data_IF_363898817095
#
_entry.id   IF_363898817095
#
_cell.length_a   1.000
_cell.length_b   1.000
_cell.length_c   1.000
_cell.angle_alpha   90.00
_cell.angle_beta   90.00
_cell.angle_gamma   90.00
#
_symmetry.space_group_name_H-M   'P 1'
#
loop_
_entity.id
_entity.type
_entity.pdbx_description
1 polymer ?
#
# COMPACT_ATOMS: atom_id res chain seq x y z
N UNK A 1 37.31 -31.68 -21.30
CA UNK A 1 38.96 -30.70 -22.11
C UNK A 1 38.41 -29.49 -21.57
N UNK A 2 39.59 -29.04 -20.63
CA UNK A 2 40.37 -28.32 -20.57
C UNK A 2 40.15 -26.63 -20.47
N UNK A 3 40.57 -26.10 -19.80
CA UNK A 3 41.49 -25.64 -19.00
C UNK A 3 40.91 -24.43 -18.11
N UNK A 4 41.00 -24.59 -16.92
CA UNK A 4 42.28 -24.11 -15.79
C UNK A 4 42.80 -22.43 -16.24
N UNK A 5 42.53 -21.62 -14.72
CA UNK A 5 43.93 -21.14 -14.48
C UNK A 5 44.32 -19.85 -14.40
N UNK A 6 44.20 -18.91 -13.67
CA UNK A 6 45.19 -18.92 -12.92
C UNK A 6 45.93 -16.90 -12.24
N UNK A 7 46.26 -16.73 -11.25
CA UNK A 7 47.17 -16.00 -10.70
C UNK A 7 46.84 -14.92 -9.87
N UNK A 8 46.40 -14.52 -8.95
CA UNK A 8 47.54 -14.41 -7.76
C UNK A 8 48.86 -13.93 -7.92
N UNK A 9 48.95 -12.60 -7.29
CA UNK A 9 50.14 -12.20 -6.43
C UNK A 9 50.11 -10.77 -6.07
N UNK A 10 50.92 -10.67 -4.81
CA UNK A 10 51.90 -9.94 -4.06
C UNK A 10 52.09 -8.47 -4.16
N UNK A 11 52.11 -7.52 -3.41
CA UNK A 11 53.40 -7.17 -2.55
C UNK A 11 53.26 -6.59 -1.47
N UNK A 12 53.74 -7.07 -0.82
CA UNK A 12 54.38 -6.55 0.66
C UNK A 12 55.51 -5.45 0.65
N UNK A 13 54.77 -4.49 2.03
CA UNK A 13 55.53 -3.93 2.45
C UNK A 13 56.96 -3.77 2.02
N UNK A 14 58.06 -2.67 2.75
CA UNK A 14 58.36 -2.55 4.49
C UNK A 14 58.72 -1.73 5.21
N UNK A 15 58.32 -1.18 6.20
CA UNK A 15 59.21 -0.11 6.62
C UNK A 15 60.84 -0.50 6.67
N UNK A 16 61.59 0.41 7.54
CA UNK A 16 62.64 0.33 8.47
C UNK A 16 62.77 1.42 9.29
N UNK A 17 62.87 1.13 10.52
CA UNK A 17 63.79 1.65 11.66
C UNK A 17 64.98 1.63 11.49
N UNK A 18 66.02 1.71 12.30
CA UNK A 18 66.42 3.36 13.26
C UNK A 18 68.00 3.26 13.00
N UNK A 19 68.32 4.22 13.09
CA UNK A 19 69.95 4.15 13.82
C UNK A 19 70.39 5.66 14.58
N UNK A 20 71.08 4.82 15.10
CA UNK A 20 72.06 5.63 16.75
C UNK A 20 73.24 6.37 16.23
N UNK A 21 73.76 7.08 17.08
CA UNK A 21 75.08 7.41 17.30
C UNK A 21 75.37 8.92 17.31
N UNK A 22 76.27 9.20 18.29
CA UNK A 22 76.76 8.97 19.53
C UNK A 22 77.17 10.78 20.04
N UNK A 23 77.53 11.31 21.02
CA UNK A 23 78.48 11.61 21.95
C UNK A 23 79.18 12.84 21.38
N UNK A 24 79.43 13.68 22.34
CA UNK A 24 80.66 14.19 22.74
C UNK A 24 80.77 15.73 24.11
N UNK A 25 81.14 15.13 25.17
CA UNK A 25 81.66 15.92 25.92
C UNK A 25 81.61 17.61 26.30
N UNK A 26 81.04 18.07 27.00
CA UNK A 26 81.97 18.89 28.47
C UNK A 26 82.17 20.03 27.81
N UNK A 27 81.69 20.85 29.11
CA UNK A 27 82.22 22.09 29.27
C UNK A 27 81.40 23.10 30.01
N UNK A 28 82.38 23.35 31.67
CA UNK A 28 81.37 23.36 33.00
C UNK A 28 81.95 25.07 32.56
N UNK A 29 80.54 25.70 33.39
CA UNK A 29 80.36 27.17 33.63
C UNK A 29 79.67 27.31 34.47
N UNK A 30 80.04 27.01 35.99
CA UNK A 30 78.95 27.69 36.91
C UNK A 30 78.88 29.05 36.97
N UNK A 31 77.96 29.51 36.79
CA UNK A 31 77.63 30.93 37.49
C UNK A 31 75.99 31.33 36.46
N UNK A 32 75.19 31.16 36.86
CA UNK A 32 73.66 31.22 36.42
C UNK A 32 72.09 30.51 37.02
N UNK A 33 73.08 30.03 38.03
CA UNK A 33 71.96 29.23 38.90
C UNK A 33 70.34 30.00 39.51
N UNK A 34 70.73 31.29 40.18
CA UNK A 34 69.84 32.29 40.19
C UNK A 34 68.63 33.08 39.54
N UNK A 35 69.38 33.60 38.14
CA UNK A 35 68.75 33.86 37.03
C UNK A 35 67.48 32.86 36.53
N UNK A 36 67.85 31.29 35.90
CA UNK A 36 67.00 30.54 35.69
C UNK A 36 65.86 30.32 36.29
N UNK A 37 65.94 30.30 37.66
CA UNK A 37 64.80 29.93 38.62
C UNK A 37 63.62 31.15 38.71
N UNK A 38 64.09 32.35 38.43
CA UNK A 38 63.24 33.45 38.32
C UNK A 38 62.79 33.70 36.75
N UNK A 39 63.53 33.09 35.86
CA UNK A 39 62.54 33.18 34.53
C UNK A 39 61.88 31.96 33.91
N UNK A 40 62.02 30.31 34.83
CA UNK A 40 61.48 29.50 35.26
C UNK A 40 59.92 29.51 35.74
N UNK A 41 59.91 30.75 36.73
CA UNK A 41 58.53 31.22 37.92
C UNK A 41 57.78 32.41 37.24
N UNK A 42 58.66 32.71 36.30
CA UNK A 42 58.03 33.77 35.24
C UNK A 42 56.93 33.06 34.05
N UNK A 43 57.47 32.37 33.59
CA UNK A 43 57.03 31.34 32.91
C UNK A 43 55.73 30.38 32.59
N UNK A 44 56.10 29.99 34.05
CA UNK A 44 54.72 29.22 34.94
C UNK A 44 53.93 29.85 34.69
N UNK A 45 53.76 31.24 35.75
CA UNK A 45 52.71 32.27 35.87
C UNK A 45 52.32 32.95 34.38
N UNK A 46 53.03 32.99 33.37
CA UNK A 46 52.28 33.28 32.08
C UNK A 46 51.39 32.31 31.53
N UNK A 47 51.74 30.83 31.66
CA UNK A 47 51.14 29.92 31.66
C UNK A 47 49.60 29.65 32.65
N UNK A 48 49.38 30.11 33.27
CA UNK A 48 48.30 29.85 34.18
C UNK A 48 46.88 31.23 33.66
N UNK A 49 47.57 31.84 32.42
CA UNK A 49 46.28 32.63 32.24
C UNK A 49 44.96 32.01 31.67
N UNK A 50 43.93 31.68 32.51
CA UNK A 50 42.82 31.06 32.19
C UNK A 50 42.61 31.47 31.00
N UNK A 51 42.45 30.50 30.03
CA UNK A 51 41.82 30.37 28.96
C UNK A 51 40.18 30.24 29.19
N UNK A 52 40.12 31.67 29.29
CA UNK A 52 38.51 31.91 29.41
C UNK A 52 37.46 31.33 28.42
N UNK A 53 37.81 30.48 27.99
CA UNK A 53 36.38 29.60 27.08
C UNK A 53 35.09 30.37 27.09
N UNK A 54 35.36 31.19 25.89
CA UNK A 54 34.14 31.74 25.33
C UNK A 54 33.36 30.70 25.00
N UNK A 55 32.29 30.71 26.12
CA UNK A 55 30.99 29.62 25.27
C UNK A 55 30.84 30.34 23.88
N UNK A 56 31.14 29.34 23.36
CA UNK A 56 31.36 29.77 22.00
C UNK A 56 30.29 28.75 20.91
N UNK A 57 30.32 29.04 20.16
CA UNK A 57 29.80 28.65 18.33
C UNK A 57 29.27 26.86 18.78
N UNK A 58 29.67 26.29 19.59
CA UNK A 58 29.21 25.04 19.70
C UNK A 58 27.57 24.57 19.78
N UNK A 59 27.76 25.18 20.97
CA UNK A 59 26.00 25.28 22.18
C UNK A 59 24.92 26.13 20.59
N UNK A 60 25.09 26.59 19.90
CA UNK A 60 24.42 27.23 18.90
C UNK A 60 24.10 26.48 18.12
N UNK A 61 25.54 25.51 17.49
CA UNK A 61 25.07 24.75 16.35
C UNK A 61 24.69 23.41 16.71
N UNK A 62 24.39 22.66 17.97
CA UNK A 62 23.59 21.98 18.84
C UNK A 62 21.97 22.37 18.85
N UNK A 63 22.13 23.50 19.45
CA UNK A 63 20.10 23.78 19.04
C UNK A 63 19.40 23.68 17.58
N UNK A 64 20.42 24.52 16.85
CA UNK A 64 20.01 24.02 15.01
C UNK A 64 20.08 22.66 14.93
N UNK A 65 20.93 21.70 14.72
CA UNK A 65 20.96 20.65 15.34
C UNK A 65 19.62 19.83 15.68
N UNK A 66 19.41 19.84 16.72
CA UNK A 66 18.02 19.16 17.42
C UNK A 66 16.93 19.88 16.99
N UNK A 67 16.83 21.21 16.47
CA UNK A 67 15.66 21.87 15.82
C UNK A 67 15.44 21.19 14.77
N UNK A 68 16.66 21.16 13.95
CA UNK A 68 16.59 20.08 12.22
C UNK A 68 16.02 18.65 12.56
N UNK A 69 16.77 18.39 13.49
CA UNK A 69 16.42 16.62 13.94
C UNK A 69 15.06 16.32 14.12
N UNK A 70 14.15 17.06 15.25
CA UNK A 70 13.02 17.45 15.58
C UNK A 70 11.72 17.82 14.45
N UNK A 71 12.02 18.85 13.27
CA UNK A 71 11.63 19.33 12.62
C UNK A 71 11.30 17.80 11.29
N UNK A 72 12.74 17.04 11.38
CA UNK A 72 12.36 15.83 10.07
C UNK A 72 11.54 14.82 10.99
N UNK A 73 11.83 14.47 12.56
CA UNK A 73 10.96 13.62 12.87
C UNK A 73 8.75 14.01 13.29
N UNK A 74 8.50 15.51 13.06
CA UNK A 74 7.64 15.66 13.30
C UNK A 74 7.38 15.57 11.70
N UNK A 75 7.85 16.17 10.23
CA UNK A 75 7.64 15.75 9.11
C UNK A 75 7.11 13.80 8.78
N UNK A 76 8.31 12.93 9.50
CA UNK A 76 7.58 11.81 9.24
C UNK A 76 6.01 11.55 9.60
N UNK A 77 6.27 11.71 10.89
CA UNK A 77 4.42 11.70 12.14
C UNK A 77 3.78 12.05 11.30
N UNK A 78 3.99 13.53 10.65
CA UNK A 78 2.34 13.89 9.37
C UNK A 78 2.27 13.19 8.31
N UNK A 79 3.24 12.67 8.48
CA UNK A 79 3.32 11.59 6.80
C UNK A 79 2.45 10.24 7.06
N UNK A 80 2.78 9.58 8.45
CA UNK A 80 2.45 8.33 8.85
C UNK A 80 1.04 8.69 9.44
N UNK A 81 0.44 10.01 9.98
CA UNK A 81 -0.45 10.29 10.27
C UNK A 81 -1.83 10.70 9.19
N UNK A 82 -1.20 11.28 8.07
CA UNK A 82 -1.49 10.88 6.74
C UNK A 82 -2.39 9.94 6.41
N UNK A 83 -1.39 9.31 6.02
CA UNK A 83 -1.53 7.67 5.78
C UNK A 83 -2.34 6.64 6.15
N UNK A 84 -2.50 6.75 7.50
CA UNK A 84 -3.33 6.39 9.17
C UNK A 84 -4.93 7.02 8.55
N UNK A 85 -4.68 7.87 8.06
CA UNK A 85 -5.81 9.02 8.16
C UNK A 85 -6.59 8.25 6.10
N UNK A 86 -5.52 8.49 5.44
CA UNK A 86 -5.99 8.29 4.41
C UNK A 86 -6.84 7.00 4.09
N UNK A 87 -5.75 5.77 4.82
CA UNK A 87 -6.25 4.17 4.98
C UNK A 87 -7.47 4.26 6.18
N UNK A 88 -7.76 4.81 6.86
CA UNK A 88 -8.71 4.58 7.62
C UNK A 88 -10.26 5.12 6.79
N UNK A 89 -10.15 6.21 5.97
CA UNK A 89 -11.28 6.90 5.46
C UNK A 89 -11.03 6.00 4.19
N UNK A 90 -10.27 5.46 3.42
CA UNK A 90 -10.65 4.60 2.17
C UNK A 90 -10.87 3.44 2.64
N UNK A 91 -10.54 2.74 4.06
CA UNK A 91 -11.64 1.58 4.76
C UNK A 91 -13.18 1.48 5.10
N UNK A 92 -13.24 3.25 5.38
CA UNK A 92 -14.73 3.30 6.24
C UNK A 92 -15.35 4.03 4.72
N UNK A 93 -14.67 5.07 4.08
CA UNK A 93 -15.63 5.31 2.68
C UNK A 93 -14.63 4.74 1.47
N UNK A 94 -15.33 4.13 0.66
CA UNK A 94 -15.07 3.62 -0.49
C UNK A 94 -14.50 4.42 -1.61
N UNK A 95 -13.01 5.57 -1.04
CA UNK A 95 -12.37 6.45 -1.82
C UNK A 95 -11.79 5.87 -3.09
N UNK A 96 -11.89 5.04 -3.83
CA UNK A 96 -11.04 4.61 -5.11
C UNK A 96 -11.23 6.48 -6.23
N UNK A 97 -10.58 6.62 -6.52
CA UNK A 97 -10.89 7.93 -7.49
C UNK A 97 -10.59 6.86 -8.63
N UNK A 98 -10.90 6.49 -9.54
CA UNK A 98 -10.77 6.23 -10.80
C UNK A 98 -10.78 7.08 -11.87
N UNK A 99 -9.28 6.94 -11.95
CA UNK A 99 -8.58 7.56 -13.27
C UNK A 99 -8.97 6.91 -14.48
N UNK A 100 -9.09 6.12 -15.10
CA UNK A 100 -9.59 5.83 -15.93
C UNK A 100 -10.26 6.75 -17.34
N UNK A 101 -9.67 6.42 -18.52
CA UNK A 101 -9.99 7.45 -19.64
C UNK A 101 -11.77 7.29 -19.56
N UNK A 102 -12.31 6.25 -19.26
CA UNK A 102 -13.40 5.50 -19.66
C UNK A 102 -14.02 5.19 -18.18
N UNK A 103 -15.27 5.76 -18.06
CA UNK A 103 -16.25 5.67 -17.17
C UNK A 103 -17.01 4.22 -16.79
N UNK A 104 -15.78 3.11 -16.88
CA UNK A 104 -16.10 1.74 -16.66
C UNK A 104 -16.34 1.33 -15.70
N UNK A 105 -16.59 2.26 -14.58
CA UNK A 105 -16.44 2.02 -12.96
C UNK A 105 -17.64 3.43 -12.29
N UNK A 106 -18.24 4.04 -13.19
CA UNK A 106 -19.19 5.05 -12.76
C UNK A 106 -20.32 4.22 -12.17
N UNK A 107 -20.91 4.93 -11.22
CA UNK A 107 -22.51 4.25 -11.04
C UNK A 107 -23.20 5.25 -11.46
N UNK A 108 -24.15 5.23 -12.29
CA UNK A 108 -25.24 6.19 -12.37
C UNK A 108 -26.04 7.15 -11.76
N UNK A 109 -26.47 7.90 -11.68
CA UNK A 109 -27.24 8.47 -11.00
C UNK A 109 -28.38 7.68 -10.33
N UNK A 110 -29.28 7.22 -11.17
CA UNK A 110 -30.47 6.18 -11.01
C UNK A 110 -30.19 5.27 -9.84
N UNK A 111 -29.01 4.33 -10.14
CA UNK A 111 -28.47 3.37 -9.65
C UNK A 111 -27.88 4.58 -7.68
N UNK A 112 -27.47 5.63 -8.33
CA UNK A 112 -26.92 6.08 -6.79
C UNK A 112 -28.30 6.56 -6.01
N UNK A 113 -29.54 7.24 -6.96
CA UNK A 113 -30.49 7.60 -6.19
C UNK A 113 -31.39 5.89 -5.30
N UNK A 114 -30.96 5.22 -6.13
CA UNK A 114 -31.84 3.58 -5.52
C UNK A 114 -31.12 3.64 -4.22
N UNK A 115 -29.64 3.72 -4.33
CA UNK A 115 -29.25 2.67 -2.90
C UNK A 115 -28.73 3.90 -1.60
N UNK A 116 -28.61 5.75 -1.94
CA UNK A 116 -29.37 6.30 -1.22
C UNK A 116 -30.66 6.47 -0.46
N UNK A 117 -31.79 5.69 -1.25
CA UNK A 117 -32.92 5.64 -0.87
C UNK A 117 -33.59 4.72 -0.31
N UNK A 118 -32.25 3.43 -0.48
CA UNK A 118 -32.95 1.90 -0.03
C UNK A 118 -33.20 2.57 1.39
N UNK A 119 -34.29 1.57 2.18
CA UNK A 119 -35.24 1.49 3.46
C UNK A 119 -34.60 -0.53 3.72
N UNK A 120 -34.55 -1.03 3.20
CA UNK A 120 -34.18 -2.69 3.28
C UNK A 120 -33.41 -2.88 2.95
N UNK A 121 -31.97 -4.06 3.82
CA UNK A 121 -30.86 -4.32 3.57
C UNK A 121 -31.25 -5.78 2.88
N UNK A 122 -29.91 -5.45 1.97
CA UNK A 122 -30.12 -7.07 0.63
C UNK A 122 -28.57 -7.26 1.09
N UNK A 123 -28.56 -8.81 1.47
CA UNK A 123 -26.97 -9.07 0.79
C UNK A 123 -26.79 -9.56 -0.26
N UNK A 124 -25.93 -9.72 -0.62
CA UNK A 124 -25.40 -10.12 -1.88
C UNK A 124 -24.41 -11.38 -1.66
N UNK A 125 -24.62 -12.58 -2.24
CA UNK A 125 -23.97 -13.79 -1.83
C UNK A 125 -22.60 -14.09 -3.04
N UNK A 126 -21.86 -14.15 -2.81
CA UNK A 126 -20.69 -14.25 -4.23
C UNK A 126 -20.05 -15.97 -4.23
N UNK A 127 -20.84 -16.65 -5.07
CA UNK A 127 -20.52 -18.30 -4.47
C UNK A 127 -18.85 -18.86 -4.71
N UNK A 128 -18.21 -18.05 -4.25
CA UNK A 128 -16.41 -18.20 -4.73
C UNK A 128 -16.07 -18.02 -2.95
N UNK A 129 -14.53 -18.31 -2.83
CA UNK A 129 -13.80 -17.94 -1.88
C UNK A 129 -13.50 -16.07 -2.00
N UNK A 130 -13.29 -15.73 -0.74
CA UNK A 130 -12.74 -14.38 -1.34
C UNK A 130 -11.76 -14.13 -1.70
N UNK A 131 -10.62 -15.30 -1.64
CA UNK A 131 -9.17 -14.87 -2.37
C UNK A 131 -9.43 -15.26 -4.39
N UNK A 132 -10.61 -16.31 -4.17
CA UNK A 132 -10.88 -16.11 -5.59
C UNK A 132 -11.25 -14.79 -6.60
N UNK A 133 -12.33 -14.37 -5.48
CA UNK A 133 -13.12 -13.00 -5.85
C UNK A 133 -11.54 -12.06 -6.36
N UNK A 134 -10.96 -11.87 -5.24
CA UNK A 134 -10.20 -10.74 -4.94
C UNK A 134 -8.74 -11.22 -6.06
N UNK A 135 -8.17 -12.27 -6.42
CA UNK A 135 -7.38 -12.65 -7.64
C UNK A 135 -7.75 -12.67 -8.89
N UNK A 136 -9.40 -12.79 -9.09
CA UNK A 136 -9.40 -12.89 -10.69
C UNK A 136 -9.73 -10.96 -10.58
N UNK A 137 -9.25 -10.98 -12.11
CA UNK A 137 -10.05 -9.90 -12.70
C UNK A 137 -11.21 -9.31 -13.14
N UNK A 138 -12.24 -10.36 -13.74
CA UNK A 138 -13.47 -9.90 -13.29
C UNK A 138 -14.30 -9.85 -12.13
N UNK A 139 -14.74 -10.70 -11.11
CA UNK A 139 -14.97 -11.10 -10.19
C UNK A 139 -14.78 -9.82 -9.29
N UNK A 140 -13.20 -9.63 -9.43
CA UNK A 140 -12.31 -8.09 -8.88
C UNK A 140 -13.41 -6.59 -9.27
N UNK A 141 -13.49 -6.54 -10.11
CA UNK A 141 -14.46 -5.84 -10.69
C UNK A 141 -15.71 -5.34 -10.29
N UNK A 142 -16.46 -6.84 -10.03
CA UNK A 142 -18.23 -6.95 -10.00
C UNK A 142 -17.85 -6.88 -8.35
N UNK A 143 -16.91 -7.10 -7.05
CA UNK A 143 -16.47 -7.06 -5.74
C UNK A 143 -16.58 -5.35 -5.45
N UNK A 144 -16.10 -4.59 -6.66
CA UNK A 144 -15.52 -3.30 -7.05
C UNK A 144 -16.91 -2.57 -6.61
N UNK A 145 -17.72 -2.77 -7.37
CA UNK A 145 -18.60 -2.06 -7.83
C UNK A 145 -20.07 -2.49 -6.35
N UNK A 146 -19.81 -3.44 -5.92
CA UNK A 146 -20.57 -3.90 -4.72
C UNK A 146 -20.14 -2.89 -3.68
N UNK A 147 -18.68 -3.10 -3.45
CA UNK A 147 -18.23 -2.16 -2.30
C UNK A 147 -19.18 -0.72 -2.16
N UNK A 148 -18.92 -0.14 -3.51
CA UNK A 148 -19.20 1.19 -3.72
C UNK A 148 -20.80 1.38 -3.49
N UNK A 149 -21.57 0.26 -3.71
CA UNK A 149 -22.86 -0.05 -3.62
C UNK A 149 -23.21 0.24 -1.63
N UNK A 150 -22.40 -0.59 -1.32
CA UNK A 150 -21.95 -1.03 0.46
C UNK A 150 -22.06 0.47 0.66
N UNK A 151 -21.23 1.12 0.51
CA UNK A 151 -21.02 2.80 1.21
C UNK A 151 -21.63 3.92 0.43
N UNK A 152 -22.77 3.70 -0.75
CA UNK A 152 -23.66 4.83 -1.17
C UNK A 152 -24.95 4.19 -0.01
N UNK A 153 -25.15 2.89 0.30
CA UNK A 153 -26.36 2.40 0.57
C UNK A 153 -26.26 2.51 2.10
N UNK A 154 -25.42 3.22 2.91
CA UNK A 154 -24.76 4.27 4.09
C UNK A 154 -24.88 2.64 5.13
N UNK A 155 -24.15 1.03 4.32
CA UNK A 155 -23.93 0.25 4.61
C UNK A 155 -25.33 -1.31 4.81
N UNK A 156 -26.01 -0.72 4.20
CA UNK A 156 -27.38 -1.56 3.92
C UNK A 156 -27.47 -2.67 2.85
N UNK A 157 -26.53 -2.78 2.00
CA UNK A 157 -25.50 -4.02 1.36
C UNK A 157 -24.68 -4.63 2.01
N UNK A 158 -24.65 -5.97 2.33
CA UNK A 158 -24.01 -6.93 3.39
C UNK A 158 -23.39 -8.16 1.66
N UNK A 159 -22.15 -7.67 1.93
CA UNK A 159 -21.31 -8.77 0.64
C UNK A 159 -20.95 -10.05 1.82
N UNK A 160 -21.59 -11.71 1.21
CA UNK A 160 -21.01 -12.71 1.90
C UNK A 160 -20.37 -13.28 0.57
N UNK A 161 -19.03 -13.80 1.27
CA UNK A 161 -18.37 -15.50 0.40
C UNK A 161 -18.72 -16.63 0.62
N UNK A 162 -19.31 -17.12 -0.30
CA UNK A 162 -19.31 -18.55 -0.08
C UNK A 162 -18.77 -19.53 -1.07
N UNK A 163 -18.14 -19.92 -0.49
CA UNK A 163 -17.36 -21.63 -1.01
C UNK A 163 -18.26 -21.97 -1.07
N UNK A 164 -19.05 -22.29 -2.46
CA UNK A 164 -19.82 -23.60 -2.43
C UNK A 164 -19.23 -24.91 -3.01
N UNK A 165 -17.90 -25.29 -2.61
CA UNK A 165 -17.15 -26.45 -3.07
C UNK A 165 -16.81 -27.04 -1.49
N UNK A 166 -16.73 -25.92 -0.30
CA UNK A 166 -16.48 -26.08 1.04
C UNK A 166 -17.92 -26.32 1.66
N UNK A 167 -19.00 -25.63 1.47
CA UNK A 167 -20.34 -25.70 1.36
C UNK A 167 -21.54 -25.72 0.88
N UNK A 168 -21.73 -27.03 0.19
CA UNK A 168 -22.17 -27.08 -1.24
C UNK A 168 -23.90 -27.20 -0.65
N UNK A 169 -24.51 -27.54 0.38
CA UNK A 169 -25.73 -27.04 0.99
C UNK A 169 -26.45 -25.73 0.84
N UNK A 170 -25.86 -24.77 0.95
CA UNK A 170 -25.86 -23.67 0.71
C UNK A 170 -27.03 -22.96 -0.38
N UNK A 171 -26.61 -23.73 -1.44
CA UNK A 171 -27.79 -23.47 -2.67
C UNK A 171 -29.08 -24.35 -2.71
N UNK A 172 -29.43 -25.09 -1.31
CA UNK A 172 -30.81 -25.64 -1.26
C UNK A 172 -31.09 -25.11 -0.47
N UNK A 173 -30.87 -23.72 -0.12
CA UNK A 173 -32.25 -22.61 -0.23
C UNK A 173 -32.84 -21.83 -0.67
N UNK A 174 -32.20 -21.76 -2.52
CA UNK A 174 -32.53 -21.31 -3.75
C UNK A 174 -33.23 -22.25 -4.35
N UNK A 175 -34.36 -22.65 -4.81
CA UNK A 175 -34.85 -23.90 -4.87
C UNK A 175 -35.43 -23.95 -6.30
N UNK A 176 -36.02 -22.40 -6.81
CA UNK A 176 -36.89 -22.17 -7.99
C UNK A 176 -35.70 -22.31 -9.32
N UNK A 177 -34.65 -22.37 -9.25
CA UNK A 177 -33.63 -22.22 -10.70
C UNK A 177 -32.87 -22.90 -9.89
N UNK A 178 -32.25 -24.09 -9.81
CA UNK A 178 -31.34 -24.79 -9.25
C UNK A 178 -30.07 -25.06 -10.18
N UNK A 179 -30.67 -25.28 -11.83
CA UNK A 179 -29.53 -25.10 -12.95
C UNK A 179 -28.98 -24.09 -13.13
N UNK A 180 -29.89 -22.56 -12.64
CA UNK A 180 -28.54 -21.17 -12.65
C UNK A 180 -27.55 -21.36 -11.75
N UNK A 181 -27.56 -21.96 -10.59
CA UNK A 181 -26.86 -21.95 -9.63
C UNK A 181 -25.47 -22.45 -9.69
N UNK A 182 -24.72 -21.75 -9.96
CA UNK A 182 -22.99 -22.53 -10.43
C UNK A 182 -21.65 -21.88 -9.63
N UNK A 183 -20.63 -22.27 -9.15
CA UNK A 183 -19.81 -21.82 -8.80
C UNK A 183 -18.91 -20.34 -9.20
N UNK A 184 -19.30 -19.55 -8.85
CA UNK A 184 -19.09 -17.75 -8.77
C UNK A 184 -20.55 -17.53 -9.37
N UNK A 185 -21.45 -17.72 -9.64
CA UNK A 185 -22.86 -17.08 -9.19
C UNK A 185 -22.76 -15.74 -8.55
N UNK A 186 -23.63 -15.20 -8.17
CA UNK A 186 -24.35 -13.90 -7.71
C UNK A 186 -25.63 -14.56 -7.21
N UNK A 187 -25.84 -13.94 -5.96
CA UNK A 187 -27.50 -14.43 -5.19
C UNK A 187 -27.65 -12.78 -4.76
N UNK A 188 -28.31 -12.07 -5.06
CA UNK A 188 -29.00 -10.90 -4.35
C UNK A 188 -30.08 -11.10 -3.82
N UNK A 189 -30.32 -11.34 -2.22
CA UNK A 189 -31.19 -11.50 -1.57
C UNK A 189 -31.74 -10.02 -0.74
N UNK A 190 -32.96 -10.29 -0.64
CA UNK A 190 -33.89 -8.94 0.64
C UNK A 190 -34.69 -10.16 1.10
N UNK A 191 -34.79 -9.58 2.47
CA UNK A 191 -36.50 -10.40 3.10
C UNK A 191 -37.26 -10.68 2.40
N UNK A 192 -37.59 -10.03 0.96
CA UNK A 192 -38.78 -9.88 0.23
C UNK A 192 -38.63 -11.66 -0.91
N UNK A 193 -37.22 -11.30 -1.51
CA UNK A 193 -36.33 -12.33 -2.48
C UNK A 193 -35.88 -12.49 -2.87
N UNK A 194 -35.14 -13.41 -3.88
CA UNK A 194 -33.74 -13.25 -4.31
C UNK A 194 -33.65 -13.31 -5.86
N UNK A 195 -32.59 -13.08 -6.53
CA UNK A 195 -32.25 -12.43 -7.87
C UNK A 195 -31.11 -13.44 -8.09
N UNK A 196 -30.74 -14.11 -9.12
CA UNK A 196 -29.13 -15.37 -9.41
C UNK A 196 -28.94 -14.24 -10.49
N UNK A 197 -27.46 -14.13 -10.24
CA UNK A 197 -27.02 -13.35 -11.71
C UNK A 197 -25.68 -14.44 -12.36
N UNK A 198 -25.23 -14.39 -13.22
CA UNK A 198 -23.72 -14.73 -13.58
C UNK A 198 -23.13 -13.96 -14.09
N UNK A 199 -22.22 -14.12 -13.71
CA UNK A 199 -20.75 -13.47 -13.91
C UNK A 199 -20.92 -12.68 -15.47
N UNK A 200 -21.24 -13.37 -16.46
CA UNK A 200 -21.40 -13.37 -17.71
C UNK A 200 -22.82 -11.99 -17.44
N UNK A 201 -23.43 -12.06 -16.83
CA UNK A 201 -24.50 -11.03 -17.36
C UNK A 201 -24.03 -9.31 -17.01
N UNK A 202 -22.64 -9.51 -16.15
CA UNK A 202 -22.33 -8.21 -15.79
C UNK A 202 -21.55 -7.84 -16.92
N UNK A 203 -21.15 -7.92 -17.86
CA UNK A 203 -20.22 -7.80 -19.00
C UNK A 203 -21.05 -8.18 -20.36
N UNK A 204 -20.68 -6.99 -21.03
CA UNK A 204 -20.75 -7.00 -22.47
C UNK A 204 -19.64 -7.82 -23.25
N UNK A 205 -20.67 -8.79 -23.92
CA UNK A 205 -19.93 -9.56 -24.45
C UNK A 205 -19.84 -9.26 -25.88
N UNK A 206 -19.04 -9.13 -26.90
CA UNK A 206 -19.25 -9.34 -28.07
C UNK A 206 -18.47 -10.15 -29.08
N UNK A 207 -18.88 -10.50 -30.00
CA UNK A 207 -18.63 -11.75 -31.27
C UNK A 207 -17.79 -11.28 -32.11
N UNK A 208 -16.56 -11.49 -32.59
CA UNK A 208 -15.68 -10.94 -33.89
C UNK A 208 -15.39 -12.08 -34.41
N UNK A 209 -15.50 -11.89 -35.84
CA UNK A 209 -15.05 -12.82 -36.65
C UNK A 209 -13.41 -13.02 -36.95
N UNK A 210 -13.17 -14.25 -36.64
CA UNK A 210 -11.65 -14.55 -36.25
C UNK A 210 -10.96 -14.94 -38.10
N UNK A 211 -12.00 -15.75 -38.63
CA UNK A 211 -11.98 -16.18 -40.00
C UNK A 211 -12.67 -16.55 -40.50
N UNK A 212 -12.82 -15.59 -41.97
CA UNK A 212 -14.28 -15.51 -42.71
C UNK A 212 -14.08 -16.61 -43.28
N UNK A 213 -13.03 -17.85 -43.90
CA UNK A 213 -13.35 -18.77 -44.78
C UNK A 213 -13.24 -20.06 -44.07
N UNK A 214 -13.37 -20.38 -42.07
CA UNK A 214 -13.60 -21.32 -41.60
C UNK A 214 -15.16 -20.83 -40.61
N UNK A 215 -15.47 -19.82 -40.70
CA UNK A 215 -16.68 -18.98 -39.92
C UNK A 215 -16.34 -19.21 -38.83
N UNK A 216 -14.99 -19.03 -38.17
CA UNK A 216 -14.28 -19.05 -36.75
C UNK A 216 -14.74 -17.53 -35.97
N UNK A 217 -15.64 -17.93 -35.09
CA UNK A 217 -15.98 -16.89 -34.30
C UNK A 217 -14.94 -16.33 -32.85
N UNK A 218 -14.49 -15.44 -33.00
CA UNK A 218 -13.84 -15.15 -30.89
C UNK A 218 -14.97 -14.02 -29.94
N UNK A 219 -15.68 -14.67 -28.99
CA UNK A 219 -16.11 -13.86 -28.19
C UNK A 219 -15.19 -13.10 -26.82
N UNK A 220 -14.92 -12.25 -27.03
CA UNK A 220 -14.53 -10.90 -25.67
C UNK A 220 -15.52 -10.26 -25.21
N UNK A 221 -14.93 -9.70 -24.23
CA UNK A 221 -15.44 -8.73 -23.27
C UNK A 221 -15.04 -7.65 -23.84
N UNK A 222 -16.05 -6.71 -24.29
CA UNK A 222 -16.53 -5.38 -24.94
C UNK A 222 -16.44 -4.39 -24.07
N UNK A 223 -17.25 -4.40 -22.94
CA UNK A 223 -17.63 -3.77 -21.70
C UNK A 223 -18.62 -4.12 -20.27
N UNK A 224 -18.29 -3.16 -19.88
CA UNK A 224 -18.93 -3.52 -18.65
C UNK A 224 -20.23 -2.97 -17.68
N UNK A 225 -21.24 -3.98 -17.61
CA UNK A 225 -22.64 -3.78 -17.47
C UNK A 225 -22.80 -3.93 -16.08
N UNK A 226 -22.17 -4.10 -15.31
CA UNK A 226 -22.03 -4.14 -13.80
C UNK A 226 -23.29 -3.39 -12.94
N UNK A 227 -23.01 -1.64 -13.49
CA UNK A 227 -24.33 -1.08 -12.51
C UNK A 227 -25.42 -1.13 -12.87
N UNK A 228 -25.47 -1.55 -14.33
CA UNK A 228 -26.82 -1.67 -14.68
C UNK A 228 -27.83 -3.13 -14.22
N UNK A 229 -26.97 -3.98 -14.25
CA UNK A 229 -27.68 -5.33 -13.92
C UNK A 229 -27.64 -5.48 -12.66
N UNK A 230 -26.93 -5.08 -11.87
CA UNK A 230 -26.39 -5.11 -10.42
C UNK A 230 -27.99 -4.01 -9.70
N UNK A 231 -27.84 -2.99 -10.44
CA UNK A 231 -29.22 -2.04 -9.97
C UNK A 231 -30.53 -2.87 -10.65
N UNK A 232 -30.63 -3.24 -11.59
CA UNK A 232 -31.80 -4.23 -11.92
C UNK A 232 -31.96 -5.02 -10.71
N UNK A 233 -31.11 -6.05 -10.35
CA UNK A 233 -31.36 -7.19 -9.59
C UNK A 233 -31.79 -6.71 -8.15
N UNK A 234 -31.11 -5.39 -7.86
CA UNK A 234 -31.93 -4.74 -6.75
C UNK A 234 -33.30 -3.98 -6.73
N UNK A 235 -33.42 -3.43 -7.66
CA UNK A 235 -34.75 -3.36 -7.91
C UNK A 235 -35.78 -4.05 -7.99
N UNK A 236 -35.49 -4.96 -8.53
CA UNK A 236 -36.19 -6.46 -8.33
C UNK A 236 -36.45 -7.21 -7.18
N UNK A 237 -35.65 -6.77 -6.17
CA UNK A 237 -35.51 -7.74 -5.07
C UNK A 237 -36.01 -6.86 -3.99
N UNK A 238 -35.91 -5.27 -3.62
CA UNK A 238 -36.59 -4.73 -3.26
C UNK A 238 -37.92 -3.98 -3.65
N UNK A 239 -38.45 -4.49 -4.62
CA UNK A 239 -39.84 -4.23 -5.18
C UNK A 239 -41.20 -5.22 -4.55
N UNK A 240 -41.91 -4.40 -3.63
CA UNK A 240 -43.27 -5.00 -3.48
C UNK A 240 -43.96 -5.51 -3.85
N UNK A 241 -44.39 -4.81 -5.47
CA UNK A 241 -44.81 -5.26 -6.52
C UNK A 241 -44.25 -5.54 -8.06
N UNK A 242 -44.19 -7.05 -8.42
CA UNK A 242 -44.19 -7.80 -9.29
C UNK A 242 -44.91 -6.93 -10.42
N UNK A 243 -44.44 -6.97 -11.78
CA UNK A 243 -45.20 -6.35 -12.76
C UNK A 243 -45.58 -7.45 -13.47
N UNK A 244 -47.00 -7.97 -13.28
CA UNK A 244 -47.59 -8.38 -13.84
C UNK A 244 -47.38 -8.37 -15.46
N UNK A 245 -47.08 -9.01 -16.08
CA UNK A 245 -46.69 -9.91 -17.23
C UNK A 245 -47.77 -10.42 -18.23
#
# INVERSE_FOLDING_TARGET
MKDEKNMENMNQTPNPEPEKTETAKAGKNRRGAADSMRFQSDLLKSSQKKRSAKPGLSARKWQYGTISVGLVIAFIAVIVMANAGISFLTNRFYLKLDMTPTSYYEISDTTRNLLENMQQEVTVHILLSENDVINSKYYNIAYEFLQKYRALSGGKISINFVDIYKNPTFINGYTDTPEEISAGSFIVESPLRYKILKLADLYKISTQVTDESTYSYQQYVSGVEADQTLASALQYVLSEDLPTV
#
